data_IF_957052949374
#
_entry.id   IF_957052949374
#
_cell.length_a   1.000
_cell.length_b   1.000
_cell.length_c   1.000
_cell.angle_alpha   90.00
_cell.angle_beta   90.00
_cell.angle_gamma   90.00
#
_symmetry.space_group_name_H-M   'P 1'
#
loop_
_entity.id
_entity.type
_entity.pdbx_description
1 polymer ?
#
# COMPACT_ATOMS: atom_id res chain seq x y z
N UNK A 1 -4.41 -30.85 33.32
CA UNK A 1 -4.08 -29.48 32.36
C UNK A 1 -4.59 -28.47 31.57
N UNK A 2 -4.16 -27.02 32.03
CA UNK A 2 -4.78 -26.24 31.44
C UNK A 2 -4.62 -26.20 29.76
N UNK A 3 -5.77 -26.27 29.08
CA UNK A 3 -5.06 -26.43 27.66
C UNK A 3 -3.93 -25.15 27.20
N UNK A 4 -3.31 -25.52 26.43
CA UNK A 4 -2.40 -24.43 25.96
C UNK A 4 -3.04 -22.82 25.38
N UNK A 5 -2.89 -22.37 25.44
CA UNK A 5 -3.72 -20.81 25.51
C UNK A 5 -2.91 -20.50 23.84
N UNK A 6 -4.16 -20.76 23.15
CA UNK A 6 -4.34 -20.87 21.32
C UNK A 6 -4.44 -19.35 20.89
N UNK A 7 -3.83 -18.46 21.93
CA UNK A 7 -4.16 -17.10 21.02
C UNK A 7 -2.58 -16.63 20.60
N UNK A 8 -1.48 -16.80 20.68
CA UNK A 8 -0.45 -16.92 19.79
C UNK A 8 -0.70 -17.55 18.67
N UNK A 9 -1.15 -18.82 18.56
CA UNK A 9 -1.99 -19.16 16.94
C UNK A 9 -2.83 -17.99 16.39
N UNK A 10 -3.90 -17.90 17.11
CA UNK A 10 -4.69 -16.60 16.34
C UNK A 10 -3.77 -15.62 15.82
N UNK A 11 -3.43 -14.39 16.96
CA UNK A 11 -2.37 -13.61 16.79
C UNK A 11 -1.44 -13.96 15.26
N UNK A 12 -0.91 -14.92 15.65
CA UNK A 12 -0.03 -15.68 13.88
C UNK A 12 -0.47 -15.52 12.79
N UNK A 13 -1.81 -16.20 13.11
CA UNK A 13 -2.80 -16.20 11.66
C UNK A 13 -3.46 -14.99 11.38
N UNK A 14 -3.50 -14.09 12.05
CA UNK A 14 -3.77 -12.20 11.72
C UNK A 14 -2.81 -11.63 11.33
N UNK A 15 -1.22 -11.63 12.08
CA UNK A 15 0.26 -11.33 11.05
C UNK A 15 0.37 -12.04 9.77
N UNK A 16 0.06 -13.32 9.84
CA UNK A 16 0.28 -14.42 8.64
C UNK A 16 -0.80 -13.72 7.50
N UNK A 17 -1.92 -13.31 7.44
CA UNK A 17 -2.78 -12.61 6.78
C UNK A 17 -2.49 -11.13 6.51
N UNK A 18 -2.08 -10.62 6.97
CA UNK A 18 -1.52 -9.35 7.21
C UNK A 18 0.02 -9.45 5.82
N UNK A 19 0.80 -10.00 6.49
CA UNK A 19 2.42 -10.45 5.57
C UNK A 19 1.56 -10.97 3.89
N UNK A 20 0.24 -11.95 4.06
CA UNK A 20 0.09 -12.50 2.77
C UNK A 20 -0.20 -10.91 1.80
N UNK A 21 -0.66 -10.19 2.21
CA UNK A 21 -0.84 -8.90 1.42
C UNK A 21 -0.46 -7.59 1.62
N UNK A 22 0.70 -7.39 2.43
CA UNK A 22 1.48 -6.48 2.97
C UNK A 22 2.09 -5.69 1.85
N UNK A 23 2.47 -5.06 1.57
CA UNK A 23 3.21 -4.26 0.26
C UNK A 23 4.56 -4.59 0.54
N UNK A 24 5.80 -4.48 -0.80
CA UNK A 24 6.56 -5.25 -0.56
C UNK A 24 7.10 -6.77 -0.12
N UNK A 25 6.36 -7.17 1.27
CA UNK A 25 6.38 -8.64 1.36
C UNK A 25 5.24 -9.46 0.54
N UNK A 26 4.55 -8.96 -0.52
CA UNK A 26 3.74 -10.16 -1.32
C UNK A 26 4.25 -10.30 -2.77
N UNK A 27 6.10 -9.21 -3.15
CA UNK A 27 6.67 -9.48 -4.24
C UNK A 27 7.17 -11.12 -4.01
N UNK A 28 7.31 -11.67 -5.67
CA UNK A 28 7.59 -13.33 -5.45
C UNK A 28 9.01 -12.93 -5.37
N UNK A 29 9.73 -12.06 -4.98
CA UNK A 29 11.03 -12.10 -5.06
C UNK A 29 11.16 -12.22 -3.61
N UNK A 30 10.35 -12.58 -2.60
CA UNK A 30 10.64 -12.33 -1.45
C UNK A 30 10.22 -14.18 -0.46
N UNK A 31 11.13 -14.68 -0.13
CA UNK A 31 10.86 -15.94 0.05
C UNK A 31 9.45 -16.58 1.26
N UNK A 32 9.36 -17.01 1.05
CA UNK A 32 8.06 -17.51 1.82
C UNK A 32 8.69 -17.59 3.23
N UNK A 33 9.71 -18.18 3.83
CA UNK A 33 10.51 -18.52 5.00
C UNK A 33 10.39 -16.99 5.48
N UNK A 34 11.06 -16.39 4.60
CA UNK A 34 10.93 -14.52 5.49
C UNK A 34 9.91 -14.19 5.52
N UNK A 35 9.23 -14.06 4.58
CA UNK A 35 7.23 -13.97 5.29
C UNK A 35 6.87 -14.36 6.08
N UNK A 36 6.95 -15.97 6.44
CA UNK A 36 6.66 -16.63 7.63
C UNK A 36 7.86 -16.29 9.05
N UNK A 37 8.82 -16.05 8.62
CA UNK A 37 9.59 -15.30 10.04
C UNK A 37 9.02 -13.95 10.54
N UNK A 38 8.51 -13.12 9.43
CA UNK A 38 7.52 -11.87 10.04
C UNK A 38 6.67 -11.58 10.74
N UNK A 39 5.81 -12.52 10.20
CA UNK A 39 4.52 -13.03 10.77
C UNK A 39 4.80 -13.60 12.04
N UNK A 40 5.86 -14.41 12.27
CA UNK A 40 6.13 -14.82 13.88
C UNK A 40 6.63 -13.68 14.84
N UNK A 41 7.29 -12.79 13.85
CA UNK A 41 8.07 -12.02 14.84
C UNK A 41 7.10 -11.12 15.50
N UNK A 42 6.13 -10.77 14.41
CA UNK A 42 4.84 -9.38 14.97
C UNK A 42 3.67 -10.39 15.64
N UNK A 43 3.79 -11.54 15.56
CA UNK A 43 2.95 -12.41 16.78
C UNK A 43 3.59 -12.14 17.69
N UNK A 44 4.87 -12.55 18.05
CA UNK A 44 5.59 -12.82 19.80
C UNK A 44 6.05 -10.69 19.84
N UNK A 45 5.49 -9.78 19.05
CA UNK A 45 5.64 -8.91 19.35
C UNK A 45 4.42 -8.35 20.37
N UNK A 46 2.95 -8.88 19.65
CA UNK A 46 1.73 -8.38 20.07
C UNK A 46 1.26 -9.36 21.07
N UNK A 47 1.12 -10.44 20.99
CA UNK A 47 1.00 -11.65 21.88
C UNK A 47 0.77 -11.21 23.33
N UNK A 48 1.50 -10.79 23.62
CA UNK A 48 1.52 -10.73 25.47
C UNK A 48 1.15 -9.30 25.90
N UNK A 49 0.45 -8.57 24.57
CA UNK A 49 -0.63 -7.41 25.02
C UNK A 49 -2.39 -7.82 24.54
N UNK A 50 -2.23 -9.04 24.04
CA UNK A 50 -3.76 -9.67 23.21
C UNK A 50 -4.50 -10.52 24.75
N UNK A 51 -5.52 -9.94 24.49
CA UNK A 51 -6.45 -10.60 26.03
C UNK A 51 -6.23 -12.22 25.57
N UNK A 52 -6.36 -13.30 26.68
CA UNK A 52 -6.62 -14.55 26.58
C UNK A 52 -7.98 -14.93 25.76
N UNK A 53 -7.41 -15.89 24.53
CA UNK A 53 -8.19 -16.75 23.97
C UNK A 53 -9.09 -17.95 24.81
N UNK A 54 -9.93 -17.83 25.35
CA UNK A 54 -10.90 -19.52 25.82
C UNK A 54 -11.44 -19.92 25.51
N UNK A 55 -11.47 -21.51 25.53
CA UNK A 55 -13.05 -22.26 25.56
C UNK A 55 -13.08 -22.26 23.94
N UNK A 56 -12.19 -22.27 23.16
CA UNK A 56 -12.43 -22.72 21.81
C UNK A 56 -12.26 -24.08 21.71
N UNK A 57 -13.43 -24.52 21.16
CA UNK A 57 -13.18 -26.46 20.94
C UNK A 57 -12.33 -26.35 19.27
N UNK A 58 -11.82 -27.26 18.59
CA UNK A 58 -11.23 -27.81 17.56
C UNK A 58 -11.79 -27.16 16.26
N UNK A 59 -13.27 -27.35 16.17
CA UNK A 59 -13.98 -26.09 15.50
C UNK A 59 -13.88 -25.25 15.26
N UNK A 60 -14.41 -24.56 16.57
CA UNK A 60 -14.05 -23.16 16.64
C UNK A 60 -12.88 -22.37 16.29
N UNK A 61 -11.65 -23.31 16.86
CA UNK A 61 -10.63 -22.84 16.55
C UNK A 61 -10.63 -22.49 15.43
N UNK A 62 -10.40 -23.38 14.23
CA UNK A 62 -10.09 -23.20 13.03
C UNK A 62 -10.90 -22.14 12.02
N UNK A 63 -11.94 -22.17 12.70
CA UNK A 63 -12.75 -21.24 12.08
C UNK A 63 -12.26 -19.63 12.76
N UNK A 64 -11.98 -19.88 13.79
CA UNK A 64 -11.08 -18.59 14.72
C UNK A 64 -10.05 -18.23 13.87
N UNK A 65 -9.03 -19.42 13.56
CA UNK A 65 -8.09 -19.30 12.79
C UNK A 65 -8.20 -18.38 11.28
N UNK A 66 -9.61 -18.83 10.63
CA UNK A 66 -9.81 -18.47 9.17
C UNK A 66 -10.15 -16.94 9.37
N UNK A 67 -10.76 -16.73 10.26
CA UNK A 67 -11.51 -15.66 10.41
C UNK A 67 -9.97 -14.41 10.77
N UNK A 68 -9.40 -15.28 11.63
CA UNK A 68 -7.96 -14.11 12.40
C UNK A 68 -7.22 -13.61 10.75
N UNK A 69 -6.53 -14.52 9.93
CA UNK A 69 -6.63 -14.82 8.81
C UNK A 69 -6.70 -13.62 8.36
N UNK A 70 -8.23 -13.61 7.63
CA UNK A 70 -9.05 -13.21 6.92
C UNK A 70 -8.74 -11.50 7.22
N UNK A 71 -8.94 -10.98 8.34
CA UNK A 71 -8.77 -9.81 9.47
C UNK A 71 -7.25 -9.37 9.00
N UNK A 72 -6.67 -9.89 8.97
CA UNK A 72 -5.26 -9.91 9.00
C UNK A 72 -4.84 -9.64 7.24
N UNK A 73 -5.81 -10.57 6.49
CA UNK A 73 -5.57 -9.68 4.84
C UNK A 73 -6.28 -8.91 4.60
N UNK A 74 -7.65 -8.44 5.24
CA UNK A 74 -8.24 -7.29 5.28
C UNK A 74 -7.73 -6.05 5.18
N UNK A 75 -6.43 -6.00 6.24
CA UNK A 75 -5.56 -4.75 6.90
C UNK A 75 -4.22 -4.80 5.75
N UNK A 76 -3.92 -6.08 5.57
CA UNK A 76 -2.34 -5.87 4.32
C UNK A 76 -3.03 -5.68 2.96
N UNK A 77 -4.33 -6.01 2.74
CA UNK A 77 -5.09 -5.50 1.27
C UNK A 77 -5.28 -4.12 1.45
N UNK A 78 -5.54 -3.50 2.31
CA UNK A 78 -5.65 -1.81 2.56
C UNK A 78 -4.25 -0.98 2.24
N UNK A 79 -3.55 -1.71 3.08
CA UNK A 79 -1.42 -1.25 2.42
C UNK A 79 -1.44 -1.64 1.39
N UNK A 80 -2.30 -2.60 0.78
CA UNK A 80 -1.22 -3.00 -0.61
C UNK A 80 -2.13 -2.27 -2.02
N UNK A 81 -3.10 -1.31 -1.09
CA UNK A 81 -3.93 -0.29 -2.18
C UNK A 81 -3.23 0.90 -2.51
N UNK A 82 -3.04 1.06 -1.11
CA UNK A 82 -1.76 2.83 -0.75
C UNK A 82 -0.12 2.17 -2.14
N UNK A 83 -0.26 1.66 -1.86
CA UNK A 83 1.16 0.81 -2.99
C UNK A 83 0.53 1.02 -4.37
N UNK A 84 -0.08 0.06 -4.85
CA UNK A 84 -0.54 0.22 -6.12
C UNK A 84 -1.32 1.63 -6.85
N UNK A 85 -1.82 2.23 -5.49
CA UNK A 85 -2.32 3.79 -5.87
C UNK A 85 -1.13 4.50 -6.04
N UNK A 86 -0.18 4.22 -5.93
CA UNK A 86 1.11 4.82 -6.16
C UNK A 86 2.16 4.29 -6.90
N UNK A 87 1.76 2.94 -7.20
CA UNK A 87 2.27 2.65 -8.60
C UNK A 87 1.56 2.73 -9.82
N UNK A 88 0.18 3.28 -9.44
CA UNK A 88 -0.11 3.67 -10.76
C UNK A 88 -0.47 4.97 -11.06
N UNK A 89 -0.38 6.20 -10.13
CA UNK A 89 -0.32 6.88 -10.19
C UNK A 89 1.29 7.74 -11.09
N UNK A 90 2.67 6.83 -10.56
CA UNK A 90 3.55 6.06 -11.90
C UNK A 90 3.60 6.06 -12.86
N UNK A 91 2.74 4.75 -13.10
CA UNK A 91 2.63 4.72 -14.63
C UNK A 91 2.09 5.53 -15.45
N UNK A 92 0.71 5.85 -14.70
CA UNK A 92 0.11 7.37 -15.18
C UNK A 92 0.92 8.74 -15.48
N UNK A 93 2.10 8.83 -14.82
CA UNK A 93 2.91 9.55 -15.26
C UNK A 93 4.03 9.56 -16.51
N UNK A 94 4.30 8.29 -16.62
CA UNK A 94 5.25 7.09 -17.50
C UNK A 94 4.49 7.45 -18.68
N UNK A 95 2.85 7.57 -18.96
CA UNK A 95 1.85 7.03 -20.60
C UNK A 95 1.70 9.29 -20.36
N UNK A 96 1.61 9.48 -19.00
CA UNK A 96 1.34 11.24 -19.58
C UNK A 96 2.36 11.98 -20.54
N UNK A 97 3.64 11.01 -19.77
CA UNK A 97 5.09 11.67 -20.52
C UNK A 97 5.60 11.36 -21.59
N UNK A 98 4.72 10.40 -22.41
CA UNK A 98 5.03 9.86 -23.46
C UNK A 98 5.92 9.02 -24.43
N UNK A 99 6.28 8.20 -23.16
CA UNK A 99 8.07 7.61 -23.28
C UNK A 99 7.43 5.97 -24.83
N UNK A 100 6.33 5.89 -24.55
CA UNK A 100 5.50 4.91 -25.64
C UNK A 100 5.83 5.19 -27.05
N UNK A 101 5.55 6.79 -26.91
CA UNK A 101 5.53 7.24 -28.71
C UNK A 101 6.59 7.81 -29.15
N UNK A 102 8.37 7.90 -28.74
CA UNK A 102 9.01 8.77 -28.85
C UNK A 102 10.31 8.49 -29.49
N UNK A 103 10.26 6.98 -30.05
CA UNK A 103 11.28 6.40 -31.05
C UNK A 103 10.42 5.03 -32.23
N UNK A 104 10.19 5.97 -33.50
CA UNK A 104 9.56 4.39 -33.96
C UNK A 104 11.08 3.81 -34.39
N UNK A 105 11.28 2.01 -34.38
CA UNK A 105 12.05 1.44 -34.82
C UNK A 105 12.77 0.86 -33.58
N UNK A 106 13.10 1.63 -32.33
CA UNK A 106 13.88 1.27 -31.23
C UNK A 106 13.28 0.17 -31.08
N UNK A 107 13.74 -0.78 -30.35
CA UNK A 107 13.20 -1.97 -29.39
C UNK A 107 13.28 -1.45 -28.39
N UNK A 108 12.45 -1.02 -27.85
CA UNK A 108 12.22 0.11 -26.62
C UNK A 108 11.91 -0.93 -25.15
N UNK A 109 13.19 -1.56 -24.93
CA UNK A 109 13.22 -2.30 -23.78
C UNK A 109 13.29 -1.88 -22.49
N UNK A 110 13.38 -0.31 -22.79
CA UNK A 110 12.99 0.72 -21.75
C UNK A 110 12.03 1.61 -21.36
N UNK A 111 11.05 1.48 -22.36
CA UNK A 111 9.58 1.87 -21.53
C UNK A 111 9.11 0.80 -20.04
N UNK A 112 9.80 -0.03 -19.86
CA UNK A 112 9.30 -0.68 -18.16
C UNK A 112 10.57 -0.60 -17.44
N UNK A 113 11.86 0.11 -17.82
CA UNK A 113 12.79 0.40 -17.42
C UNK A 113 12.25 1.45 -15.91
N UNK A 114 11.41 2.93 -16.74
CA UNK A 114 11.34 4.03 -16.10
C UNK A 114 10.07 3.38 -15.02
N UNK A 115 8.91 2.88 -15.07
CA UNK A 115 7.96 2.42 -14.41
C UNK A 115 8.72 1.90 -13.17
N UNK A 116 9.77 0.83 -13.35
CA UNK A 116 10.46 -0.05 -12.36
C UNK A 116 11.18 0.58 -11.45
N UNK A 117 11.98 1.54 -11.96
CA UNK A 117 12.52 2.73 -11.52
C UNK A 117 11.81 3.62 -10.23
N UNK A 118 10.59 3.91 -10.63
CA UNK A 118 9.86 4.80 -10.25
C UNK A 118 9.14 3.62 -9.23
N UNK A 119 8.73 2.60 -9.23
CA UNK A 119 8.00 1.77 -8.23
C UNK A 119 9.35 1.22 -7.19
N UNK A 120 10.38 0.97 -7.49
CA UNK A 120 11.48 0.95 -6.53
C UNK A 120 11.37 2.15 -6.05
N UNK A 121 11.43 3.36 -6.50
CA UNK A 121 12.08 5.03 -5.60
C UNK A 121 10.80 4.95 -4.48
N UNK A 122 8.96 4.73 -5.45
CA UNK A 122 8.25 4.47 -4.28
C UNK A 122 8.72 3.98 -3.32
N UNK A 123 8.76 2.61 -3.46
CA UNK A 123 8.98 1.36 -2.50
C UNK A 123 10.22 1.97 -1.71
N UNK A 124 11.63 2.51 -2.04
CA UNK A 124 11.89 3.15 -1.33
C UNK A 124 11.70 4.14 -0.18
N UNK A 125 10.76 5.24 -0.93
CA UNK A 125 10.45 6.55 -0.10
C UNK A 125 9.57 5.76 0.96
N UNK A 126 8.65 4.72 0.62
CA UNK A 126 7.12 4.35 1.99
C UNK A 126 7.99 3.64 2.61
N UNK A 127 9.32 2.91 2.89
CA UNK A 127 10.40 2.73 3.61
C UNK A 127 10.56 3.93 4.85
N UNK A 128 11.17 5.08 4.12
CA UNK A 128 11.94 5.95 4.02
C UNK A 128 11.38 6.75 5.27
N UNK A 129 10.22 7.18 4.64
CA UNK A 129 9.26 7.81 5.34
C UNK A 129 8.25 7.12 6.39
N UNK A 130 8.58 5.74 6.86
CA UNK A 130 7.74 4.84 7.67
C UNK A 130 6.37 4.74 7.63
N UNK A 131 6.10 4.97 6.02
CA UNK A 131 4.78 4.00 5.36
C UNK A 131 4.13 2.67 6.26
N UNK A 132 5.30 2.00 6.88
CA UNK A 132 4.75 0.70 7.04
C UNK A 132 4.14 1.15 8.85
N UNK A 133 4.55 2.31 9.61
CA UNK A 133 3.84 2.26 10.56
C UNK A 133 2.81 2.87 10.74
N UNK A 134 1.96 3.56 9.99
CA UNK A 134 0.13 2.90 10.27
C UNK A 134 -0.35 1.75 10.19
N UNK A 135 0.02 0.52 8.81
CA UNK A 135 -0.05 -0.84 9.30
C UNK A 135 0.41 -1.56 9.72
N UNK A 136 1.29 -1.43 10.63
CA UNK A 136 1.73 -1.84 12.03
C UNK A 136 0.95 -1.06 13.14
N UNK A 137 -0.16 0.17 13.40
CA UNK A 137 -0.68 0.65 14.06
C UNK A 137 -1.93 0.17 13.88
N UNK A 138 -2.45 -0.25 12.92
CA UNK A 138 -3.89 -0.53 12.61
C UNK A 138 -3.58 -2.15 12.45
N UNK A 139 -2.96 -3.17 12.45
CA UNK A 139 -2.80 -4.10 12.85
C UNK A 139 -2.94 -4.44 14.62
N UNK A 140 -1.99 -3.67 15.51
CA UNK A 140 -2.22 -3.66 16.77
C UNK A 140 -3.45 -3.13 17.42
N UNK A 141 -4.22 -1.90 16.90
CA UNK A 141 -5.22 -1.41 17.15
C UNK A 141 -6.48 -2.67 16.54
N UNK A 142 -6.30 -3.29 15.46
CA UNK A 142 -7.31 -4.07 15.30
C UNK A 142 -8.03 -5.33 16.12
N UNK A 143 -6.54 -5.73 17.36
CA UNK A 143 -7.41 -6.39 18.45
C UNK A 143 -8.05 -5.58 19.51
N UNK A 144 -8.33 -4.91 19.61
CA UNK A 144 -9.27 -3.82 20.06
C UNK A 144 -10.89 -4.08 19.54
N UNK A 145 -10.86 -4.02 18.51
CA UNK A 145 -12.11 -3.99 17.11
C UNK A 145 -12.45 -4.99 17.37
N UNK A 146 -11.53 -6.17 16.64
CA UNK A 146 -12.23 -7.76 16.80
C UNK A 146 -11.12 -8.62 17.44
N UNK A 147 -11.59 -8.84 18.80
CA UNK A 147 -10.64 -9.63 19.96
C UNK A 147 -10.50 -10.96 19.09
N UNK A 148 -9.23 -11.86 19.28
CA UNK A 148 -7.92 -13.02 18.74
C UNK A 148 -9.37 -14.18 18.62
N UNK A 149 -9.63 -14.55 17.96
CA UNK A 149 -10.47 -15.75 18.06
C UNK A 149 -12.30 -15.31 17.82
N UNK A 150 -12.18 -13.79 17.93
CA UNK A 150 -13.84 -12.96 17.50
C UNK A 150 -14.19 -13.52 16.18
N UNK A 151 -15.72 -13.58 16.20
CA UNK A 151 -16.41 -13.86 15.15
C UNK A 151 -16.42 -12.36 14.49
N UNK A 152 -16.49 -12.18 13.13
CA UNK A 152 -16.66 -10.98 12.47
C UNK A 152 -17.94 -11.28 11.80
N UNK A 153 -18.94 -10.51 12.27
CA UNK A 153 -19.99 -10.27 11.47
C UNK A 153 -20.15 -9.92 10.14
N UNK A 154 -21.34 -10.97 9.08
CA UNK A 154 -21.41 -10.83 7.98
C UNK A 154 -21.80 -9.25 7.17
N UNK A 155 -22.33 -8.51 8.64
CA UNK A 155 -22.35 -6.89 8.01
C UNK A 155 -21.35 -6.32 7.92
N UNK A 156 -20.09 -6.61 9.43
CA UNK A 156 -19.14 -5.64 8.98
C UNK A 156 -18.74 -6.30 7.53
N UNK A 157 -18.45 -7.19 7.32
CA UNK A 157 -17.30 -7.77 5.78
C UNK A 157 -17.91 -7.31 4.31
N UNK A 158 -19.40 -7.16 4.88
CA UNK A 158 -20.40 -6.24 3.50
C UNK A 158 -19.85 -4.72 3.24
N UNK A 159 -19.70 -4.38 4.63
CA UNK A 159 -19.54 -2.74 5.24
C UNK A 159 -17.76 -2.72 4.38
N UNK A 160 -17.12 -3.57 4.53
CA UNK A 160 -16.07 -3.16 4.00
C UNK A 160 -16.22 -3.56 2.42
N UNK A 161 -16.61 -4.57 2.15
CA UNK A 161 -16.21 -4.59 0.69
C UNK A 161 -17.09 -3.52 -0.13
N UNK A 162 -18.14 -2.87 0.60
CA UNK A 162 -18.64 -1.58 -0.01
C UNK A 162 -17.92 -0.33 -0.01
N UNK A 163 -16.69 -0.13 0.78
CA UNK A 163 -15.96 1.06 0.97
C UNK A 163 -14.91 0.67 0.08
N UNK A 164 -14.23 -0.17 -0.14
CA UNK A 164 -13.18 -0.76 -0.80
C UNK A 164 -12.95 0.47 -2.25
N UNK A 165 -14.21 0.11 -3.17
CA UNK A 165 -13.69 1.47 -4.48
C UNK A 165 -14.10 2.46 -4.25
N UNK A 166 -14.37 3.12 -3.24
CA UNK A 166 -14.02 4.54 -3.14
C UNK A 166 -13.09 5.04 -2.72
N UNK A 167 -12.59 4.24 -1.61
CA UNK A 167 -11.00 4.23 -0.67
C UNK A 167 -10.07 3.81 -1.42
N UNK A 168 -10.59 3.10 -2.57
CA UNK A 168 -8.99 2.76 -3.78
C UNK A 168 -9.00 4.21 -4.29
N UNK A 169 -9.63 4.76 -5.00
CA UNK A 169 -9.87 5.74 -5.72
C UNK A 169 -9.33 7.02 -5.30
N UNK A 170 -9.74 6.93 -4.07
CA UNK A 170 -8.93 8.24 -2.89
C UNK A 170 -7.51 7.99 -2.48
N UNK A 171 -7.33 6.49 -2.20
CA UNK A 171 -6.17 6.39 -2.07
C UNK A 171 -4.74 6.85 -3.41
N UNK A 172 -5.61 6.16 -4.61
CA UNK A 172 -4.83 6.35 -5.77
C UNK A 172 -4.55 7.91 -6.14
N UNK A 173 -5.72 9.06 -6.07
CA UNK A 173 -5.94 10.16 -5.95
C UNK A 173 -4.99 11.07 -5.56
N UNK A 174 -5.32 10.41 -3.88
CA UNK A 174 -4.20 11.60 -3.30
C UNK A 174 -2.92 11.41 -3.31
N UNK A 175 -2.23 9.99 -3.57
CA UNK A 175 -0.98 9.55 -4.60
C UNK A 175 -1.00 10.17 -5.54
N UNK A 176 -1.30 10.18 -6.98
CA UNK A 176 -1.16 10.98 -7.81
C UNK A 176 -1.46 11.76 -7.95
N UNK A 177 -2.40 12.79 -7.24
CA UNK A 177 -2.63 14.00 -7.91
C UNK A 177 -0.78 15.21 -7.70
N UNK A 178 -0.43 15.06 -6.52
CA UNK A 178 0.67 16.23 -6.42
C UNK A 178 1.64 15.82 -7.85
N UNK A 179 1.80 14.49 -8.07
CA UNK A 179 2.63 14.09 -9.20
C UNK A 179 1.94 14.67 -10.75
N UNK A 180 0.45 14.29 -10.95
CA UNK A 180 0.08 14.95 -12.37
C UNK A 180 0.33 16.66 -12.32
N UNK A 181 -0.07 17.01 -11.53
CA UNK A 181 0.00 18.80 -11.67
C UNK A 181 1.32 18.85 -11.39
N UNK A 182 2.07 18.47 -11.09
CA UNK A 182 3.51 19.07 -10.99
C UNK A 182 3.66 18.97 -12.53
N UNK A 183 3.81 17.62 -12.83
CA UNK A 183 3.72 17.17 -14.39
C UNK A 183 3.41 17.88 -15.58
N UNK A 184 2.00 18.71 -15.12
CA UNK A 184 1.13 19.31 -16.05
C UNK A 184 2.02 20.80 -16.17
N UNK A 185 1.80 20.90 -14.83
CA UNK A 185 2.99 23.04 -14.60
C UNK A 185 4.32 22.90 -15.58
N UNK A 186 4.79 21.72 -15.68
CA UNK A 186 6.25 21.94 -15.79
C UNK A 186 6.25 21.46 -17.61
N UNK A 187 4.94 20.77 -18.05
CA UNK A 187 4.99 20.65 -19.45
C UNK A 187 4.18 21.99 -20.17
N UNK A 188 3.59 22.47 -19.11
CA UNK A 188 3.09 23.87 -19.94
C UNK A 188 4.23 25.03 -20.15
N UNK A 189 5.04 25.57 -18.64
CA UNK A 189 6.21 25.78 -19.03
C UNK A 189 7.36 25.47 -19.99
N UNK A 190 7.62 24.30 -20.57
CA UNK A 190 8.22 24.10 -21.88
C UNK A 190 7.38 24.29 -22.56
N UNK A 191 6.03 24.19 -23.12
CA UNK A 191 5.68 24.36 -23.88
C UNK A 191 5.76 25.98 -24.00
N UNK A 192 5.77 26.76 -23.33
CA UNK A 192 5.91 28.61 -23.74
C UNK A 192 7.03 28.40 -23.72
N UNK A 193 8.19 28.05 -23.61
CA UNK A 193 9.61 28.21 -23.74
C UNK A 193 10.18 27.46 -25.19
N UNK A 194 9.60 26.44 -25.45
CA UNK A 194 9.39 25.78 -26.88
C UNK A 194 9.01 27.20 -27.87
N UNK A 195 8.01 27.92 -27.59
CA UNK A 195 7.56 29.24 -28.63
C UNK A 195 8.75 30.18 -28.67
N UNK A 196 9.52 30.11 -27.74
CA UNK A 196 10.55 31.25 -27.40
C UNK A 196 11.91 30.62 -28.20
N UNK A 197 12.33 29.66 -27.77
CA UNK A 197 13.39 28.60 -28.51
C UNK A 197 13.12 27.11 -28.52
N UNK A 198 13.01 27.12 -30.14
CA UNK A 198 12.73 25.91 -30.42
C UNK A 198 13.67 24.99 -30.54
N UNK A 199 14.52 25.06 -30.33
CA UNK A 199 15.76 24.17 -30.04
C UNK A 199 15.85 23.26 -28.44
N UNK A 200 14.64 23.88 -27.82
CA UNK A 200 13.99 22.71 -26.68
C UNK A 200 12.49 21.91 -26.79
N UNK A 201 12.10 22.06 -27.90
CA UNK A 201 11.18 21.37 -28.20
C UNK A 201 11.34 20.03 -28.35
N UNK A 202 12.48 19.62 -28.59
CA UNK A 202 13.03 17.97 -28.40
C UNK A 202 12.58 17.33 -27.09
N UNK A 203 11.84 16.37 -27.21
CA UNK A 203 11.56 15.02 -26.41
C UNK A 203 12.57 14.47 -25.11
N UNK A 204 14.22 15.08 -25.95
CA UNK A 204 15.23 14.76 -24.63
C UNK A 204 15.42 15.54 -23.37
N UNK A 205 15.28 16.60 -23.62
CA UNK A 205 15.31 17.67 -22.34
C UNK A 205 13.47 17.84 -21.28
N UNK A 206 12.52 17.64 -22.09
CA UNK A 206 11.40 17.56 -21.55
C UNK A 206 10.88 16.51 -20.48
N UNK A 207 11.25 15.01 -21.03
CA UNK A 207 11.51 13.87 -20.31
C UNK A 207 11.71 13.73 -18.80
N UNK A 208 13.16 14.19 -19.00
CA UNK A 208 14.25 14.08 -17.36
C UNK A 208 13.54 14.92 -16.72
N UNK A 209 13.67 16.55 -16.51
CA UNK A 209 13.06 17.03 -16.17
C UNK A 209 11.81 16.96 -15.49
N UNK A 210 10.78 16.73 -16.47
CA UNK A 210 9.32 16.45 -16.03
C UNK A 210 9.18 15.46 -14.99
N UNK A 211 9.95 13.96 -15.29
CA UNK A 211 10.38 12.84 -14.20
C UNK A 211 10.95 13.54 -12.94
N UNK A 212 12.03 14.19 -13.34
CA UNK A 212 12.73 14.60 -11.79
C UNK A 212 11.95 15.34 -10.89
N UNK A 213 11.37 16.30 -11.56
CA UNK A 213 10.26 17.12 -10.81
C UNK A 213 9.28 16.84 -10.12
N UNK A 214 8.45 15.58 -10.57
CA UNK A 214 7.83 14.55 -9.99
C UNK A 214 7.65 13.86 -8.93
N UNK A 215 8.82 13.40 -9.95
CA UNK A 215 9.53 12.58 -8.78
C UNK A 215 9.73 13.17 -7.06
N UNK A 216 10.88 14.30 -7.13
CA UNK A 216 10.99 15.32 -6.11
C UNK A 216 9.24 15.85 -5.55
N UNK A 217 8.70 15.93 -6.03
CA UNK A 217 7.52 16.54 -5.39
C UNK A 217 6.58 15.38 -4.81
N UNK A 218 6.69 14.43 -5.29
CA UNK A 218 5.69 13.03 -4.92
C UNK A 218 6.36 12.60 -3.69
N UNK A 219 8.17 12.83 -3.55
CA UNK A 219 8.47 12.17 -2.50
C UNK A 219 8.16 13.18 -1.05
N UNK A 220 8.04 14.53 -1.62
CA UNK A 220 8.07 15.53 -0.42
C UNK A 220 6.62 15.44 0.18
N UNK A 221 5.63 15.65 -0.76
CA UNK A 221 4.40 15.43 -0.87
C UNK A 221 4.10 14.35 -0.04
N UNK A 222 4.09 13.28 -0.34
CA UNK A 222 3.56 12.09 0.16
C UNK A 222 3.66 12.31 2.10
N UNK A 223 4.98 12.54 2.52
CA UNK A 223 4.66 12.57 3.93
C UNK A 223 4.36 13.97 4.69
N UNK A 224 3.92 14.68 3.50
CA UNK A 224 3.00 15.74 4.28
C UNK A 224 1.66 15.44 4.18
N UNK A 225 1.60 14.91 3.03
CA UNK A 225 -0.08 14.35 3.15
C UNK A 225 -0.78 12.89 3.87
N UNK A 226 0.24 12.28 3.45
CA UNK A 226 0.31 11.20 4.86
C UNK A 226 -0.52 11.71 6.29
N UNK A 227 -0.29 12.16 7.23
CA UNK A 227 -0.57 12.73 8.14
C UNK A 227 -2.19 13.51 8.01
N UNK A 228 -2.10 14.22 7.28
CA UNK A 228 -3.44 14.68 6.74
C UNK A 228 -4.46 14.40 6.29
N UNK A 229 -4.78 13.51 5.62
CA UNK A 229 -5.04 12.92 5.38
C UNK A 229 -5.62 11.64 6.72
N UNK A 230 -5.94 12.27 7.75
CA UNK A 230 -6.03 11.69 8.80
C UNK A 230 -7.41 10.78 9.39
N UNK A 231 -7.64 10.35 8.46
CA UNK A 231 -8.78 9.38 8.28
C UNK A 231 -7.99 8.38 7.39
N UNK A 232 -8.24 7.13 7.99
CA UNK A 232 -7.11 6.08 7.99
C UNK A 232 -7.31 5.45 5.97
N UNK A 233 -5.91 5.74 5.51
CA UNK A 233 -5.61 5.16 4.12
C UNK A 233 -5.93 3.78 3.59
N UNK A 234 -5.76 3.16 4.90
CA UNK A 234 -6.57 1.94 5.51
C UNK A 234 -7.49 1.74 5.48
N UNK A 235 -8.32 0.88 4.27
CA UNK A 235 -9.27 0.53 4.48
C UNK A 235 -9.56 -0.28 5.71
N UNK A 236 -9.99 -0.13 6.94
CA UNK A 236 -10.46 -0.75 7.81
C UNK A 236 -11.94 -1.56 7.93
N UNK A 237 -11.93 -3.19 8.23
CA UNK A 237 -13.23 -3.78 8.11
C UNK A 237 -14.40 -2.95 9.18
N UNK A 238 -13.28 -2.00 10.80
CA UNK A 238 -14.37 -1.16 11.72
C UNK A 238 -14.39 0.19 11.44
N UNK A 239 -13.27 0.67 10.57
CA UNK A 239 -13.37 2.30 9.80
C UNK A 239 -14.61 2.40 9.08
N UNK A 240 -15.30 1.73 8.63
CA UNK A 240 -16.72 2.40 7.93
C UNK A 240 -18.07 2.78 8.70
N UNK A 241 -17.34 2.82 9.69
CA UNK A 241 -18.84 3.10 10.78
C UNK A 241 -19.15 4.64 11.60
N UNK A 242 -18.11 5.44 10.48
CA UNK A 242 -17.60 7.04 10.96
C UNK A 242 -18.36 7.82 9.27
#
# INVERSE_FOLDING_TARGET
MTPPDPTLFLVFARSAGLVARAPGFSHPSVPPMVRAGLALALAFAVAPHVGPARGLDLVMLTVALAGDFAVGAAIGFGAALLYDGAYFAGRAIDDYLGVRGSVPGANVTSAQAFGRLWSATFLAAFVLLDGWVPVVRAFDESFAHVAAGAFVTPDTWSRFAFALPATILRAALVVAMPAIAVAAVVQLALGAVARVVPRFSGSGLAFPSTFAAALLVTLVAIPLLAPVGAHPWLVLPWGAAR
#
